data_IF_727781860882
#
_entry.id   IF_727781860882
#
_cell.length_a   1.000
_cell.length_b   1.000
_cell.length_c   1.000
_cell.angle_alpha   90.00
_cell.angle_beta   90.00
_cell.angle_gamma   90.00
#
_symmetry.space_group_name_H-M   'P 1'
#
loop_
_entity.id
_entity.type
_entity.pdbx_description
1 polymer ?
#
# COMPACT_ATOMS: atom_id res chain seq x y z
N UNK A 1 37.65 9.96 34.51
CA UNK A 1 36.65 9.40 34.80
C UNK A 1 35.35 9.55 34.36
N UNK A 2 34.65 8.83 34.19
CA UNK A 2 33.42 7.90 33.93
C UNK A 2 32.74 9.27 32.84
N UNK A 3 32.14 9.26 32.07
CA UNK A 3 31.25 8.23 30.98
C UNK A 3 29.63 9.45 31.18
N UNK A 4 29.77 9.47 30.47
CA UNK A 4 28.03 9.96 29.18
C UNK A 4 28.14 9.59 28.19
N UNK A 5 28.18 8.63 28.07
CA UNK A 5 27.68 8.34 26.42
C UNK A 5 26.14 8.30 26.56
N UNK A 6 25.66 9.75 26.22
CA UNK A 6 24.21 9.96 25.88
C UNK A 6 24.36 8.47 24.52
N UNK A 7 23.36 7.98 24.69
CA UNK A 7 22.98 6.75 23.77
C UNK A 7 21.08 7.25 23.63
N UNK A 8 21.50 8.09 22.47
CA UNK A 8 20.27 7.64 21.73
C UNK A 8 20.37 7.32 20.82
N UNK A 9 19.52 6.03 21.39
CA UNK A 9 18.77 4.92 20.05
C UNK A 9 17.84 6.10 19.13
N UNK A 10 18.74 6.26 18.00
CA UNK A 10 17.63 7.15 17.14
C UNK A 10 17.27 6.02 16.61
N UNK A 11 15.49 5.81 16.88
CA UNK A 11 14.08 4.79 16.49
C UNK A 11 13.89 5.20 14.99
N UNK A 12 15.25 4.06 14.24
CA UNK A 12 14.94 3.90 12.84
C UNK A 12 13.68 3.75 12.67
N UNK A 13 13.10 5.23 12.29
CA UNK A 13 11.43 5.12 12.03
C UNK A 13 11.43 5.23 10.26
N UNK A 14 11.41 3.82 9.84
CA UNK A 14 11.76 3.46 8.45
C UNK A 14 10.77 4.31 7.59
N UNK A 15 11.54 4.92 6.63
CA UNK A 15 10.79 5.58 5.83
C UNK A 15 9.56 5.17 4.70
N UNK A 16 10.39 3.88 4.37
CA UNK A 16 9.35 2.73 3.93
C UNK A 16 7.85 2.40 4.07
N UNK A 17 7.84 2.99 5.43
CA UNK A 17 6.35 2.82 5.96
C UNK A 17 5.02 3.59 5.72
N UNK A 18 5.93 5.40 5.73
CA UNK A 18 5.40 6.35 5.32
C UNK A 18 5.06 6.28 3.80
N UNK A 19 5.60 5.69 2.94
CA UNK A 19 5.21 5.66 1.72
C UNK A 19 4.29 4.32 1.20
N UNK A 20 4.06 3.53 1.72
CA UNK A 20 3.84 2.25 1.31
C UNK A 20 2.09 2.37 1.28
N UNK A 21 0.85 3.11 1.68
CA UNK A 21 -0.22 3.56 1.38
C UNK A 21 -0.24 3.91 -0.35
N UNK A 22 0.31 5.14 -0.34
CA UNK A 22 0.32 6.19 -1.87
C UNK A 22 1.34 5.08 -3.16
N UNK A 23 2.15 4.52 -2.43
CA UNK A 23 2.90 3.18 -3.77
C UNK A 23 1.92 2.49 -4.09
N UNK A 24 1.61 1.66 -3.37
CA UNK A 24 0.56 0.47 -3.91
C UNK A 24 -0.27 1.49 -4.29
N UNK A 25 -1.43 2.35 -3.72
CA UNK A 25 -2.35 3.03 -4.66
C UNK A 25 -1.82 3.46 -6.32
N UNK A 26 -0.60 4.12 -6.30
CA UNK A 26 -0.01 4.68 -7.36
C UNK A 26 0.40 3.06 -8.33
N UNK A 27 0.77 2.39 -7.94
CA UNK A 27 1.33 0.89 -8.52
C UNK A 27 -0.13 0.38 -9.14
N UNK A 28 -1.10 0.53 -8.34
CA UNK A 28 -2.63 -0.01 -8.95
C UNK A 28 -3.39 0.92 -10.19
N UNK A 29 -3.19 1.99 -10.43
CA UNK A 29 -3.12 2.81 -10.73
C UNK A 29 -2.78 2.21 -12.35
N UNK A 30 -1.78 1.99 -11.92
CA UNK A 30 -0.37 2.15 -13.13
C UNK A 30 -0.85 0.62 -14.03
N UNK A 31 -1.00 -0.36 -13.09
CA UNK A 31 -1.52 -1.97 -13.60
C UNK A 31 -3.01 -1.72 -14.35
N UNK A 32 -4.04 -1.35 -13.99
CA UNK A 32 -5.60 -1.03 -14.03
C UNK A 32 -5.27 -0.23 -15.03
N UNK A 33 -4.61 0.85 -15.60
CA UNK A 33 -4.07 1.90 -16.85
C UNK A 33 -3.63 1.34 -18.11
N UNK A 34 -2.30 0.28 -17.68
CA UNK A 34 -1.55 -0.17 -18.99
C UNK A 34 -1.52 -1.79 -19.53
N UNK A 35 -2.27 -2.37 -18.49
CA UNK A 35 -2.43 -3.97 -18.16
C UNK A 35 -3.58 -4.45 -17.40
N UNK A 36 -5.11 -4.06 -17.96
CA UNK A 36 -5.94 -4.25 -17.29
C UNK A 36 -6.17 -5.58 -17.63
N UNK A 37 -6.80 -6.30 -16.19
CA UNK A 37 -7.29 -7.64 -16.32
C UNK A 37 -8.30 -8.10 -17.93
N UNK A 38 -8.01 -9.20 -18.70
CA UNK A 38 -9.24 -9.71 -19.29
C UNK A 38 -10.80 -9.64 -18.47
N UNK A 39 -10.31 -10.72 -17.45
CA UNK A 39 -11.11 -10.65 -16.67
C UNK A 39 -12.48 -9.42 -15.98
N UNK A 40 -13.36 -9.14 -16.62
CA UNK A 40 -14.07 -7.87 -16.11
C UNK A 40 -14.85 -7.71 -14.76
N UNK A 41 -14.89 -9.31 -14.57
CA UNK A 41 -14.94 -9.39 -12.99
C UNK A 41 -14.44 -9.07 -11.73
N UNK A 42 -13.05 -9.35 -12.45
CA UNK A 42 -11.99 -8.99 -11.58
C UNK A 42 -11.31 -8.22 -11.59
N UNK A 43 -11.06 -7.16 -12.84
CA UNK A 43 -11.04 -6.14 -12.88
C UNK A 43 -11.98 -5.01 -12.31
N UNK A 44 -13.38 -5.47 -11.94
CA UNK A 44 -13.77 -4.50 -11.00
C UNK A 44 -13.80 -4.39 -9.36
N UNK A 45 -13.58 -5.82 -8.99
CA UNK A 45 -13.04 -6.10 -8.26
C UNK A 45 -11.94 -5.56 -7.40
N UNK A 46 -11.05 -5.38 -8.22
CA UNK A 46 -9.66 -5.05 -8.24
C UNK A 46 -9.45 -3.58 -7.94
N UNK A 47 -10.43 -3.19 -9.01
CA UNK A 47 -10.80 -1.18 -8.54
C UNK A 47 -11.88 -1.08 -7.82
N UNK A 48 -12.43 -1.44 -6.94
CA UNK A 48 -13.05 -1.44 -5.62
C UNK A 48 -12.09 -1.78 -4.45
N UNK A 49 -11.67 -2.51 -4.82
CA UNK A 49 -10.64 -2.93 -3.51
C UNK A 49 -9.14 -1.28 -3.46
N UNK A 50 -9.03 -1.21 -4.57
CA UNK A 50 -8.28 0.13 -4.57
C UNK A 50 -9.14 1.46 -4.28
N UNK A 51 -10.10 1.68 -4.49
CA UNK A 51 -10.64 2.58 -4.22
C UNK A 51 -11.55 2.90 -2.77
N UNK A 52 -11.63 1.44 -1.98
CA UNK A 52 -11.70 1.42 -0.43
C UNK A 52 -10.30 1.71 -0.16
N UNK A 53 -9.15 1.10 -0.78
CA UNK A 53 -7.72 1.30 -0.11
C UNK A 53 -7.37 2.99 0.20
N UNK A 54 -7.79 3.48 -0.79
CA UNK A 54 -7.38 4.86 -1.14
C UNK A 54 -8.49 5.68 -0.33
N UNK A 55 -9.70 5.47 -0.07
CA UNK A 55 -10.68 6.15 1.23
C UNK A 55 -10.10 5.93 2.11
N UNK A 56 -9.58 4.56 2.70
CA UNK A 56 -9.02 4.31 3.96
C UNK A 56 -8.07 4.92 4.32
N UNK A 57 -7.02 4.99 3.32
CA UNK A 57 -6.11 6.31 3.71
C UNK A 57 -6.42 7.81 4.07
N UNK A 58 -7.25 8.50 3.09
CA UNK A 58 -7.47 9.77 3.28
C UNK A 58 -8.55 9.77 4.64
N UNK A 59 -8.86 8.66 5.18
CA UNK A 59 -9.34 8.80 6.48
C UNK A 59 -8.43 8.76 7.64
N UNK A 60 -6.69 8.35 7.47
CA UNK A 60 -6.04 8.21 7.97
C UNK A 60 -6.03 6.66 8.60
N UNK A 61 -6.57 5.59 8.00
CA UNK A 61 -7.27 4.30 8.47
C UNK A 61 -5.89 3.20 7.61
N UNK A 62 -4.56 3.85 8.12
CA UNK A 62 -3.39 3.57 7.14
C UNK A 62 -3.19 1.73 7.15
N UNK A 63 -3.52 0.60 8.84
CA UNK A 63 -3.51 -0.58 8.40
C UNK A 63 -4.28 -1.34 7.25
N UNK A 64 -5.89 -0.41 7.07
CA UNK A 64 -6.59 -0.91 6.32
C UNK A 64 -6.41 -0.40 5.06
N UNK A 65 -5.97 0.64 5.03
CA UNK A 65 -5.33 0.97 3.46
C UNK A 65 -4.60 -0.27 2.56
N UNK A 66 -3.78 -0.46 3.70
CA UNK A 66 -2.60 -1.44 3.39
C UNK A 66 -2.98 -2.80 3.24
N UNK A 67 -4.03 -3.39 4.12
CA UNK A 67 -4.96 -4.70 3.99
C UNK A 67 -5.50 -4.57 2.63
N UNK A 68 -6.58 -3.37 2.08
CA UNK A 68 -7.20 -3.29 0.66
C UNK A 68 -5.94 -3.27 -0.23
N UNK A 69 -5.10 -2.25 0.02
CA UNK A 69 -4.37 -2.53 -1.64
C UNK A 69 -3.54 -3.78 -1.68
N UNK A 70 -3.16 -4.34 -0.68
CA UNK A 70 -2.40 -5.99 -0.83
C UNK A 70 -3.39 -6.56 -1.58
N UNK A 71 -4.57 -7.02 -0.72
CA UNK A 71 -5.48 -7.59 -1.50
C UNK A 71 -5.70 -7.54 -3.01
N UNK A 72 -6.06 -6.12 -3.32
CA UNK A 72 -6.14 -5.74 -4.58
C UNK A 72 -4.76 -6.21 -5.65
N UNK A 73 -3.52 -5.84 -5.27
CA UNK A 73 -2.26 -7.03 -6.07
C UNK A 73 -2.32 -7.75 -5.89
N UNK A 74 -2.72 -8.62 -4.60
CA UNK A 74 -2.18 -10.28 -4.92
C UNK A 74 -3.52 -11.03 -5.89
N UNK A 75 -4.36 -10.17 -6.03
CA UNK A 75 -5.70 -10.63 -7.35
C UNK A 75 -5.13 -10.20 -8.51
N UNK A 76 -4.40 -9.37 -8.92
CA UNK A 76 -3.67 -8.68 -9.96
C UNK A 76 -3.16 -10.16 -10.40
N UNK A 77 -2.05 -10.41 -9.24
CA UNK A 77 -0.56 -11.43 -9.38
C UNK A 77 -1.64 -12.67 -9.68
N UNK A 78 -2.54 -12.92 -8.97
CA UNK A 78 -2.51 -14.54 -9.31
C UNK A 78 -3.75 -14.11 -11.11
N UNK A 79 -4.12 -13.59 -11.27
CA UNK A 79 -4.45 -13.71 -12.71
C UNK A 79 -3.58 -13.39 -13.88
N UNK A 80 -2.07 -13.38 -13.97
CA UNK A 80 -1.35 -13.88 -14.57
C UNK A 80 -1.41 -14.88 -14.55
#
# INVERSE_FOLDING_TARGET
>A
MKVLILSIALLASCPAWAHQCPGQIATLDRLLAQNPPTDKTLEAQVRELRNQGKQAHDKGQHEQAVSLLQQALDLLQRAE
#
